data_IF_355068327533
#
_entry.id   IF_355068327533
#
_cell.length_a   1.000
_cell.length_b   1.000
_cell.length_c   1.000
_cell.angle_alpha   90.00
_cell.angle_beta   90.00
_cell.angle_gamma   90.00
#
_symmetry.space_group_name_H-M   'P 1'
#
loop_
_entity.id
_entity.type
_entity.pdbx_description
1 polymer ?
#
# COMPACT_ATOMS: atom_id res chain seq x y z
N UNK A 1 -23.09 21.32 -43.18
CA UNK A 1 -22.35 22.56 -43.10
C UNK A 1 -23.04 23.22 -41.81
N UNK A 2 -22.21 22.37 -40.76
CA UNK A 2 -22.19 23.32 -39.31
C UNK A 2 -20.60 23.11 -38.65
N UNK A 3 -20.24 24.73 -39.05
CA UNK A 3 -18.37 24.98 -38.53
C UNK A 3 -18.54 25.06 -36.86
N UNK A 4 -17.48 24.10 -36.89
CA UNK A 4 -17.11 25.12 -35.33
C UNK A 4 -16.06 25.80 -35.32
N UNK A 5 -15.63 26.54 -34.42
CA UNK A 5 -14.66 27.62 -35.07
C UNK A 5 -13.26 26.77 -34.27
N UNK A 6 -12.46 27.20 -35.02
CA UNK A 6 -10.97 26.66 -34.95
C UNK A 6 -10.30 27.96 -34.01
N UNK A 7 -10.08 27.47 -33.05
CA UNK A 7 -9.16 28.34 -31.43
C UNK A 7 -7.91 28.77 -32.23
N UNK A 8 -7.23 29.47 -32.64
CA UNK A 8 -5.85 29.92 -33.42
C UNK A 8 -5.39 30.16 -31.91
N UNK A 9 -4.01 29.92 -32.31
CA UNK A 9 -2.93 30.10 -30.87
C UNK A 9 -2.63 31.54 -31.10
N UNK A 10 -2.54 31.91 -29.55
CA UNK A 10 -1.14 32.50 -28.87
C UNK A 10 -1.26 32.98 -27.58
N UNK A 11 -0.30 32.67 -26.59
CA UNK A 11 0.27 34.08 -26.24
C UNK A 11 1.62 33.18 -25.61
N UNK A 12 2.73 33.82 -25.52
CA UNK A 12 3.88 33.08 -24.88
C UNK A 12 3.62 33.16 -22.98
N UNK A 13 3.80 32.74 -22.26
CA UNK A 13 3.79 32.40 -21.07
C UNK A 13 5.40 32.56 -20.12
N UNK A 14 5.72 33.73 -20.30
CA UNK A 14 6.88 34.08 -19.46
C UNK A 14 7.89 33.16 -18.59
N UNK A 15 9.11 32.38 -18.74
CA UNK A 15 9.50 31.48 -18.19
C UNK A 15 10.49 32.55 -17.03
N UNK A 16 9.75 33.06 -16.12
CA UNK A 16 10.38 32.93 -14.98
C UNK A 16 9.46 33.34 -13.76
N UNK A 17 9.32 32.82 -12.55
CA UNK A 17 8.62 32.67 -11.37
C UNK A 17 8.41 31.43 -10.89
N UNK A 18 9.30 30.80 -10.04
CA UNK A 18 9.05 29.43 -9.26
C UNK A 18 8.38 30.52 -8.23
N UNK A 19 6.72 31.00 -8.38
CA UNK A 19 6.15 31.27 -6.85
C UNK A 19 5.28 29.90 -6.52
N UNK A 20 5.38 29.67 -5.07
CA UNK A 20 4.81 28.33 -4.53
C UNK A 20 3.16 28.47 -4.57
N UNK A 21 2.78 27.46 -5.04
CA UNK A 21 1.19 27.59 -5.01
C UNK A 21 1.25 26.67 -3.83
N UNK A 22 1.09 27.39 -2.58
CA UNK A 22 0.57 26.73 -1.89
C UNK A 22 -0.45 27.08 -1.10
N UNK A 23 -1.56 26.33 -1.15
CA UNK A 23 -2.80 26.34 -1.01
C UNK A 23 -3.12 25.61 0.31
N UNK A 24 -3.21 26.43 1.22
CA UNK A 24 -3.40 26.48 2.50
C UNK A 24 -4.74 25.91 2.93
N UNK A 25 -4.79 24.63 2.51
CA UNK A 25 -5.51 23.74 3.04
C UNK A 25 -5.18 22.91 3.93
N UNK A 26 -5.74 22.94 5.05
CA UNK A 26 -4.66 22.17 6.30
C UNK A 26 -4.70 20.52 5.70
N UNK A 27 -4.07 19.66 5.55
CA UNK A 27 -3.83 18.46 5.45
C UNK A 27 -4.62 17.98 6.60
N UNK A 28 -4.37 18.76 7.57
CA UNK A 28 -5.18 18.26 9.11
C UNK A 28 -6.52 17.78 9.16
N UNK A 29 -7.37 18.59 8.40
CA UNK A 29 -8.78 18.32 8.30
C UNK A 29 -8.89 17.11 7.56
N UNK A 30 -8.31 16.38 6.60
CA UNK A 30 -8.13 15.28 6.30
C UNK A 30 -8.07 13.92 7.16
N UNK A 31 -7.16 14.21 7.77
CA UNK A 31 -6.29 13.95 8.99
C UNK A 31 -7.18 13.36 10.22
N UNK A 32 -8.56 13.84 10.46
CA UNK A 32 -9.62 12.99 10.64
C UNK A 32 -10.34 12.30 10.69
N UNK A 33 -10.32 11.65 9.15
CA UNK A 33 -10.88 10.63 8.59
C UNK A 33 -9.77 9.62 8.82
N UNK A 34 -8.19 9.14 9.62
CA UNK A 34 -7.75 8.03 9.62
C UNK A 34 -7.63 7.88 10.78
N UNK A 35 -7.69 8.55 11.81
CA UNK A 35 -7.80 8.52 13.52
C UNK A 35 -9.10 7.30 13.84
N UNK A 36 -8.71 6.24 13.84
CA UNK A 36 -9.41 4.66 14.87
C UNK A 36 -8.30 4.87 15.71
N UNK A 37 -8.11 5.77 17.20
CA UNK A 37 -7.60 4.95 18.57
C UNK A 37 -6.27 5.36 18.24
N UNK A 38 -5.61 4.91 19.70
CA UNK A 38 -4.36 5.18 19.85
C UNK A 38 -3.41 4.02 20.48
N UNK A 39 -2.40 3.68 20.18
CA UNK A 39 -1.18 3.19 20.97
C UNK A 39 -0.12 2.25 20.21
N UNK A 40 1.13 2.77 20.16
CA UNK A 40 2.24 2.08 19.76
C UNK A 40 3.49 2.81 19.71
N UNK A 41 3.92 2.27 21.58
CA UNK A 41 5.50 2.93 22.03
C UNK A 41 6.17 1.91 21.69
N UNK A 42 6.97 2.47 20.92
CA UNK A 42 8.79 2.07 20.35
C UNK A 42 9.07 1.31 21.49
N UNK A 43 9.85 0.24 21.23
CA UNK A 43 10.65 -0.03 22.10
C UNK A 43 11.78 -1.15 21.19
N UNK A 44 12.97 -0.26 21.28
CA UNK A 44 14.23 -0.86 21.10
C UNK A 44 14.68 -1.99 21.59
N UNK A 45 15.30 -3.33 20.64
CA UNK A 45 15.72 -4.32 21.80
C UNK A 45 16.92 -4.63 20.56
N UNK A 46 17.72 -4.34 20.84
CA UNK A 46 19.25 -5.11 20.40
C UNK A 46 20.02 -6.03 21.81
N UNK A 47 19.77 -7.24 21.49
CA UNK A 47 20.81 -8.35 21.56
C UNK A 47 20.63 -8.55 23.02
N UNK A 48 21.25 -10.10 23.37
CA UNK A 48 21.93 -10.75 23.20
C UNK A 48 21.48 -12.05 23.99
N UNK A 49 22.03 -13.03 23.47
CA UNK A 49 22.22 -14.78 23.65
C UNK A 49 22.24 -15.19 25.15
N UNK A 50 21.65 -16.05 25.53
CA UNK A 50 21.37 -16.95 26.73
C UNK A 50 22.04 -18.22 26.49
N UNK A 51 23.22 -18.51 26.98
CA UNK A 51 23.51 -20.14 27.43
C UNK A 51 23.86 -20.08 29.06
N UNK A 52 23.41 -20.73 29.69
CA UNK A 52 23.17 -20.88 31.24
C UNK A 52 24.48 -21.75 31.74
N UNK A 53 25.12 -20.88 32.76
CA UNK A 53 26.02 -21.32 33.45
C UNK A 53 25.88 -21.01 34.83
N UNK A 54 25.09 -20.97 36.00
CA UNK A 54 25.75 -20.34 37.32
C UNK A 54 24.37 -19.93 38.23
N UNK A 55 24.16 -20.83 38.90
CA UNK A 55 23.53 -20.73 40.48
C UNK A 55 23.85 -20.03 41.65
N UNK A 56 23.84 -18.49 41.08
CA UNK A 56 24.69 -17.83 42.18
C UNK A 56 24.17 -15.86 41.79
N UNK A 57 23.03 -15.47 41.45
CA UNK A 57 22.79 -14.53 41.26
C UNK A 57 21.52 -13.39 41.55
N UNK A 58 21.05 -14.16 42.80
CA UNK A 58 19.86 -13.82 43.16
C UNK A 58 20.07 -12.86 44.44
N UNK A 59 19.90 -11.74 44.92
CA UNK A 59 20.34 -10.52 45.79
C UNK A 59 19.21 -11.34 47.21
N UNK A 60 17.94 -11.53 47.25
CA UNK A 60 16.93 -12.34 48.08
C UNK A 60 16.57 -13.93 47.73
N UNK A 61 16.43 -14.04 48.88
CA UNK A 61 15.89 -15.73 48.97
C UNK A 61 14.16 -15.66 48.81
N UNK A 62 13.73 -16.53 48.56
CA UNK A 62 11.99 -16.86 48.44
C UNK A 62 12.03 -16.38 49.81
N UNK A 63 12.34 -16.48 50.91
CA UNK A 63 11.72 -16.10 52.26
C UNK A 63 11.74 -14.88 52.83
N UNK A 64 13.09 -14.16 52.28
CA UNK A 64 13.01 -12.85 52.56
C UNK A 64 11.98 -12.06 51.12
N UNK A 65 11.73 -12.31 50.53
CA UNK A 65 10.41 -11.92 49.36
C UNK A 65 9.08 -11.99 49.84
N UNK A 66 8.33 -13.26 50.59
CA UNK A 66 7.67 -13.70 51.80
C UNK A 66 7.47 -13.23 52.93
N UNK A 67 8.41 -12.51 53.54
CA UNK A 67 8.90 -11.81 54.96
C UNK A 67 8.72 -10.15 54.35
N UNK A 68 9.02 -9.65 53.21
CA UNK A 68 8.74 -8.39 52.45
C UNK A 68 7.03 -8.16 52.72
N UNK A 69 6.53 -9.19 51.82
CA UNK A 69 4.58 -9.53 51.68
C UNK A 69 4.01 -9.91 53.04
N UNK A 70 4.57 -9.98 54.22
CA UNK A 70 3.98 -9.87 55.38
C UNK A 70 4.35 -8.60 56.08
N UNK A 71 5.26 -7.99 55.90
CA UNK A 71 5.18 -6.36 56.33
C UNK A 71 4.64 -5.43 55.33
N UNK A 72 4.38 -5.89 54.33
CA UNK A 72 3.01 -4.68 53.34
C UNK A 72 2.13 -5.49 54.13
N UNK A 73 1.68 -6.37 54.73
CA UNK A 73 0.31 -7.00 54.89
C UNK A 73 0.09 -6.23 55.94
N UNK A 74 1.22 -6.37 57.06
CA UNK A 74 1.19 -5.69 58.79
C UNK A 74 0.72 -4.24 58.21
N UNK A 75 1.25 -3.60 57.53
CA UNK A 75 0.76 -1.94 57.01
C UNK A 75 -0.14 -1.54 56.43
N UNK A 76 -0.88 -2.85 55.75
CA UNK A 76 -1.98 -2.31 55.14
C UNK A 76 -3.40 -2.57 55.78
N UNK A 77 -3.25 -3.87 56.74
CA UNK A 77 -4.11 -4.58 57.53
C UNK A 77 -5.04 -5.67 56.83
N UNK A 78 -4.54 -5.94 55.40
CA UNK A 78 -4.98 -6.98 54.55
C UNK A 78 -3.66 -7.27 53.99
N UNK A 79 -4.66 -8.50 52.93
CA UNK A 79 -3.52 -8.81 51.93
C UNK A 79 -2.94 -7.90 50.78
N UNK A 80 -1.92 -7.70 50.72
CA UNK A 80 -1.67 -6.62 49.66
C UNK A 80 -1.90 -7.13 48.14
N UNK A 81 -2.80 -6.37 47.57
CA UNK A 81 -2.48 -6.37 45.66
C UNK A 81 -0.95 -5.97 45.33
N UNK A 82 -0.75 -5.97 43.98
CA UNK A 82 0.35 -6.14 43.42
C UNK A 82 0.72 -4.16 43.39
N UNK A 83 -0.25 -3.57 43.14
CA UNK A 83 -0.36 -2.32 43.19
C UNK A 83 0.10 -1.67 44.32
N UNK A 84 -0.81 -1.58 45.47
CA UNK A 84 -0.32 -1.64 46.66
C UNK A 84 0.51 -1.67 47.67
N UNK A 85 1.35 -2.67 47.06
CA UNK A 85 3.03 -3.26 47.96
C UNK A 85 4.09 -2.48 46.71
N UNK A 86 3.65 -1.78 45.55
CA UNK A 86 4.75 -1.02 44.74
C UNK A 86 4.10 0.42 45.54
N UNK A 87 3.00 0.82 46.06
CA UNK A 87 2.84 2.15 46.84
C UNK A 87 3.80 2.20 47.98
N UNK A 88 4.03 1.19 48.77
CA UNK A 88 4.56 1.15 50.01
C UNK A 88 5.82 1.14 49.63
N UNK A 89 6.69 1.59 48.33
CA UNK A 89 8.40 1.51 47.92
C UNK A 89 8.84 0.47 48.85
N UNK A 90 8.25 -0.81 49.09
CA UNK A 90 9.02 -1.80 49.97
C UNK A 90 10.08 -2.68 48.93
N UNK A 91 11.31 -3.04 49.62
CA UNK A 91 12.32 -3.81 48.58
C UNK A 91 11.97 -5.55 49.23
N UNK A 92 12.13 -6.60 48.24
CA UNK A 92 12.88 -6.80 47.39
C UNK A 92 11.36 -5.69 46.49
N UNK A 93 11.77 -5.70 45.29
CA UNK A 93 10.44 -4.67 44.31
C UNK A 93 9.42 -5.98 43.79
N UNK A 94 8.44 -5.62 43.17
CA UNK A 94 7.19 -6.76 42.78
C UNK A 94 7.94 -7.51 41.90
N UNK A 95 8.79 -6.81 40.63
CA UNK A 95 8.83 -7.77 39.90
C UNK A 95 10.50 -8.93 40.10
N UNK A 96 10.96 -8.37 41.30
CA UNK A 96 12.03 -9.25 41.51
C UNK A 96 11.62 -10.71 42.68
N UNK A 97 10.37 -9.79 43.41
CA UNK A 97 9.21 -11.21 44.30
C UNK A 97 8.88 -12.00 43.07
N UNK A 98 8.24 -11.59 41.85
CA UNK A 98 7.56 -11.97 40.63
C UNK A 98 8.30 -13.53 40.78
N UNK A 99 9.97 -13.09 40.01
CA UNK A 99 11.17 -13.47 39.41
C UNK A 99 11.57 -14.91 40.02
N UNK A 100 11.86 -14.75 41.45
CA UNK A 100 12.10 -15.20 42.73
C UNK A 100 10.66 -16.53 43.59
N UNK A 101 10.06 -16.11 43.15
CA UNK A 101 8.61 -16.55 43.57
C UNK A 101 7.70 -17.44 42.76
N UNK A 102 8.19 -17.50 41.48
CA UNK A 102 7.67 -17.91 40.65
C UNK A 102 6.18 -17.58 40.05
N UNK A 103 6.12 -16.19 40.26
CA UNK A 103 4.03 -15.37 40.56
C UNK A 103 4.16 -14.67 42.08
N UNK A 104 2.84 -13.92 41.59
CA UNK A 104 2.67 -13.08 42.76
C UNK A 104 1.41 -13.93 43.70
N UNK A 105 0.83 -14.67 42.82
CA UNK A 105 -0.05 -15.37 44.18
C UNK A 105 0.79 -16.33 44.95
N UNK A 106 1.90 -16.99 44.03
CA UNK A 106 3.30 -18.34 44.93
C UNK A 106 3.78 -17.78 45.89
N UNK A 107 4.13 -16.09 45.68
CA UNK A 107 5.13 -15.31 46.96
C UNK A 107 3.91 -15.29 48.09
N UNK A 108 2.55 -14.57 47.75
CA UNK A 108 1.81 -14.89 49.01
C UNK A 108 1.48 -16.24 49.31
N UNK A 109 1.20 -17.47 49.15
CA UNK A 109 1.13 -18.42 49.49
C UNK A 109 2.24 -18.76 50.09
N UNK A 110 3.55 -18.73 49.82
CA UNK A 110 4.58 -18.76 50.48
C UNK A 110 4.53 -17.67 52.22
N UNK A 111 3.86 -17.01 51.81
CA UNK A 111 3.91 -15.86 53.12
C UNK A 111 2.43 -15.75 53.66
N UNK A 112 2.04 -16.90 53.39
CA UNK A 112 0.55 -17.21 54.45
C UNK A 112 -0.90 -16.62 54.22
N UNK A 113 -0.47 -15.84 53.08
CA UNK A 113 -1.46 -14.49 52.74
C UNK A 113 -2.77 -14.75 51.83
N UNK A 114 -3.52 -13.74 51.96
CA UNK A 114 -4.96 -14.57 51.11
C UNK A 114 -4.35 -14.03 49.62
N UNK A 115 -4.30 -15.35 48.47
CA UNK A 115 -4.07 -14.74 47.04
C UNK A 115 -5.38 -14.28 46.59
N UNK A 116 -5.12 -13.25 45.55
CA UNK A 116 -6.30 -12.93 44.51
C UNK A 116 -6.53 -14.08 43.71
N UNK A 117 -8.20 -14.00 43.11
CA UNK A 117 -8.83 -15.03 42.94
C UNK A 117 -7.81 -15.01 41.64
N UNK A 118 -7.62 -16.44 40.33
CA UNK A 118 -7.23 -16.24 39.35
C UNK A 118 -8.39 -15.69 38.67
N UNK A 119 -7.99 -14.44 38.11
CA UNK A 119 -8.61 -14.32 36.69
C UNK A 119 -9.00 -14.68 35.43
N UNK A 120 -7.90 -16.07 35.26
CA UNK A 120 -8.27 -16.65 34.50
C UNK A 120 -7.05 -16.37 33.51
N UNK A 121 -6.79 -17.12 32.27
CA UNK A 121 -5.93 -16.47 31.10
C UNK A 121 -6.71 -15.37 30.84
N UNK A 122 -5.74 -14.32 30.28
CA UNK A 122 -6.47 -13.08 29.96
C UNK A 122 -7.12 -13.35 28.26
N UNK A 123 -6.46 -14.47 27.71
CA UNK A 123 -6.96 -14.84 26.53
C UNK A 123 -8.28 -15.94 26.78
N UNK A 124 -9.38 -15.50 25.95
CA UNK A 124 -10.76 -16.30 26.06
C UNK A 124 -10.20 -17.77 25.54
N UNK A 125 -11.30 -18.21 25.30
CA UNK A 125 -11.78 -19.46 24.51
C UNK A 125 -10.97 -20.00 23.08
N UNK A 126 -10.46 -21.28 23.08
CA UNK A 126 -10.10 -21.40 21.34
C UNK A 126 -11.25 -21.36 20.97
N UNK A 127 -11.10 -20.39 19.49
CA UNK A 127 -12.05 -20.00 18.78
C UNK A 127 -12.56 -21.62 17.81
N UNK A 128 -13.73 -21.85 17.71
CA UNK A 128 -14.55 -23.26 17.12
C UNK A 128 -13.88 -23.55 15.99
N UNK A 129 -13.60 -22.77 15.07
CA UNK A 129 -12.97 -22.88 13.39
C UNK A 129 -11.44 -23.31 13.44
N UNK A 130 -10.62 -23.11 14.54
CA UNK A 130 -9.58 -23.32 14.57
C UNK A 130 -9.17 -25.11 15.02
N UNK A 131 -8.41 -25.59 13.42
CA UNK A 131 -7.99 -26.63 13.59
C UNK A 131 -6.85 -27.23 14.35
N UNK A 132 -6.65 -26.63 15.90
CA UNK A 132 -5.70 -26.99 16.68
C UNK A 132 -6.22 -27.79 17.82
N UNK A 133 -5.37 -28.59 18.41
CA UNK A 133 -6.13 -28.91 19.34
C UNK A 133 -5.98 -28.27 20.80
N UNK A 134 -6.87 -28.88 21.85
CA UNK A 134 -7.25 -28.19 22.60
C UNK A 134 -5.41 -28.07 23.93
N UNK A 135 -5.07 -29.22 23.33
CA UNK A 135 -3.29 -29.47 24.38
C UNK A 135 -2.47 -28.11 23.49
N UNK A 136 -2.45 -28.11 22.16
CA UNK A 136 -1.76 -27.52 21.31
C UNK A 136 -2.05 -25.89 21.92
N UNK A 137 -3.31 -25.66 21.63
CA UNK A 137 -3.75 -24.46 22.48
C UNK A 137 -3.25 -24.14 23.39
N UNK A 138 -3.16 -24.58 25.05
CA UNK A 138 -2.83 -24.34 26.14
C UNK A 138 -1.42 -24.58 26.01
N UNK A 139 -1.01 -25.11 25.48
CA UNK A 139 0.67 -25.06 25.09
C UNK A 139 1.12 -23.40 24.24
N UNK A 140 0.30 -22.99 23.52
CA UNK A 140 0.59 -21.84 22.73
C UNK A 140 1.14 -20.75 23.98
N UNK A 141 2.01 -19.78 23.18
CA UNK A 141 2.06 -18.45 24.21
C UNK A 141 0.73 -17.42 24.13
N UNK A 142 1.11 -16.87 25.30
CA UNK A 142 -0.69 -15.54 25.24
C UNK A 142 -0.36 -14.54 23.75
N UNK A 143 0.73 -14.24 23.21
CA UNK A 143 0.83 -13.62 22.25
C UNK A 143 0.01 -14.53 20.72
N UNK A 144 0.54 -15.55 20.89
CA UNK A 144 -0.09 -16.89 19.61
C UNK A 144 -1.42 -17.00 19.57
N UNK A 145 -1.74 -17.36 20.84
CA UNK A 145 -3.41 -17.23 21.24
C UNK A 145 -4.35 -15.89 20.87
N UNK A 146 -3.27 -14.63 21.24
CA UNK A 146 -4.09 -13.63 21.00
C UNK A 146 -4.50 -13.59 19.64
N UNK A 147 -3.14 -13.76 18.57
CA UNK A 147 -2.86 -13.40 16.99
C UNK A 147 -3.77 -14.30 16.10
N UNK A 148 -4.36 -15.60 17.02
CA UNK A 148 -5.60 -16.65 16.01
C UNK A 148 -6.91 -15.95 16.39
N UNK A 149 -7.25 -15.49 17.59
CA UNK A 149 -7.77 -15.04 18.48
C UNK A 149 -8.45 -13.52 17.20
N UNK A 150 -7.63 -13.00 17.00
CA UNK A 150 -8.12 -11.59 16.33
C UNK A 150 -7.97 -11.56 14.81
N UNK A 151 -7.15 -12.78 14.62
CA UNK A 151 -7.05 -12.61 13.09
C UNK A 151 -7.75 -11.71 12.08
N UNK A 152 -8.93 -12.76 12.11
CA UNK A 152 -10.08 -11.93 10.72
C UNK A 152 -10.33 -10.42 11.48
N UNK A 153 -10.14 -10.18 12.58
CA UNK A 153 -10.32 -8.65 13.06
C UNK A 153 -9.26 -7.47 12.59
N UNK A 154 -7.88 -8.26 12.72
CA UNK A 154 -6.64 -7.62 12.33
C UNK A 154 -6.78 -7.55 11.10
N UNK A 155 -6.93 -8.92 9.94
CA UNK A 155 -7.44 -8.33 8.41
C UNK A 155 -8.21 -7.38 8.14
N UNK A 156 -8.94 -7.57 9.22
CA UNK A 156 -10.20 -6.60 8.60
C UNK A 156 -9.55 -5.13 8.79
N UNK A 157 -9.18 -5.02 10.08
CA UNK A 157 -8.75 -3.79 10.44
C UNK A 157 -7.65 -3.03 9.12
N UNK A 158 -6.42 -3.82 9.06
CA UNK A 158 -6.06 -3.51 7.57
C UNK A 158 -6.19 -3.63 6.31
N UNK A 159 -7.13 -4.20 6.39
CA UNK A 159 -8.42 -4.14 4.84
C UNK A 159 -8.69 -2.17 5.17
N UNK A 160 -9.25 -2.09 5.97
CA UNK A 160 -10.38 -0.90 6.34
C UNK A 160 -9.09 0.07 6.25
N UNK A 161 -8.06 -0.29 6.68
CA UNK A 161 -6.83 0.85 6.56
C UNK A 161 -6.71 1.36 5.89
N UNK A 162 -6.45 0.14 4.14
CA UNK A 162 -5.72 -0.19 3.07
C UNK A 162 -6.65 1.15 2.18
N UNK A 163 -8.01 0.94 2.57
CA UNK A 163 -9.28 1.58 2.05
C UNK A 163 -9.32 2.75 1.94
N UNK A 164 -9.39 3.78 3.45
CA UNK A 164 -9.39 4.25 4.12
C UNK A 164 -8.13 5.46 2.97
N UNK A 165 -7.27 4.84 2.94
CA UNK A 165 -5.55 5.31 2.73
C UNK A 165 -5.94 5.27 1.10
N UNK A 166 -6.62 4.62 0.15
CA UNK A 166 -7.05 4.94 -0.80
C UNK A 166 -7.82 6.20 -1.39
N UNK A 167 -8.98 5.79 -0.34
CA UNK A 167 -9.92 7.07 -0.45
C UNK A 167 -9.47 8.59 -0.08
N UNK A 168 -8.52 8.73 0.68
CA UNK A 168 -7.99 9.77 1.20
C UNK A 168 -7.20 10.35 -0.01
N UNK A 169 -6.19 9.26 -0.69
CA UNK A 169 -5.41 9.61 -1.76
C UNK A 169 -6.01 10.03 -2.93
N UNK A 170 -7.61 9.74 -2.99
CA UNK A 170 -8.02 9.89 -4.22
C UNK A 170 -8.68 11.36 -4.15
N UNK A 171 -9.31 11.95 -3.20
CA UNK A 171 -9.67 12.82 -2.67
C UNK A 171 -8.66 14.12 -2.32
N UNK A 172 -7.19 13.51 -2.28
CA UNK A 172 -5.85 14.14 -2.71
C UNK A 172 -5.67 14.45 -3.94
N UNK A 173 -5.95 13.76 -5.08
CA UNK A 173 -5.66 13.78 -6.10
C UNK A 173 -6.58 14.56 -7.13
N UNK A 174 -7.52 14.27 -6.61
CA UNK A 174 -9.19 15.16 -7.46
C UNK A 174 -9.10 17.01 -6.84
N UNK A 175 -8.53 16.94 -5.66
CA UNK A 175 -8.06 18.34 -4.99
C UNK A 175 -7.18 19.20 -6.01
N UNK A 176 -6.10 18.56 -6.66
CA UNK A 176 -4.68 19.15 -7.13
C UNK A 176 -5.40 19.28 -8.73
N UNK A 177 -5.81 18.53 -8.95
CA UNK A 177 -5.57 17.75 -10.70
C UNK A 177 -4.61 17.43 -11.26
N UNK A 178 -4.18 17.05 -12.89
CA UNK A 178 -3.02 16.82 -13.05
C UNK A 178 -2.98 18.48 -13.56
N UNK A 179 -1.46 18.43 -13.11
CA UNK A 179 -0.35 19.75 -13.46
C UNK A 179 -0.10 20.39 -14.63
N UNK A 180 -0.43 19.20 -16.02
CA UNK A 180 0.07 19.69 -17.37
C UNK A 180 -1.66 20.64 -17.80
N UNK A 181 -2.48 19.78 -17.68
CA UNK A 181 -3.89 19.67 -18.87
C UNK A 181 -5.03 19.99 -17.54
N UNK A 182 -5.05 20.11 -16.06
CA UNK A 182 -6.29 19.79 -15.30
C UNK A 182 -7.41 19.20 -15.24
N UNK A 183 -6.64 17.62 -15.55
CA UNK A 183 -8.01 16.41 -15.74
C UNK A 183 -8.27 16.38 -13.91
N UNK A 184 -9.03 16.04 -13.24
CA UNK A 184 -9.30 16.34 -12.25
C UNK A 184 -9.99 14.47 -11.92
N UNK A 185 -10.43 13.86 -12.94
CA UNK A 185 -11.02 12.58 -11.95
C UNK A 185 -10.04 11.91 -11.80
N UNK A 186 -10.22 11.38 -10.17
CA UNK A 186 -8.73 10.62 -9.55
C UNK A 186 -8.73 9.28 -10.17
N UNK A 187 -9.59 8.39 -10.80
CA UNK A 187 -9.36 7.42 -11.46
C UNK A 187 -8.33 7.21 -12.52
N UNK A 188 -8.30 8.35 -13.08
CA UNK A 188 -7.02 8.92 -14.59
C UNK A 188 -6.16 9.62 -13.56
N UNK A 189 -5.88 10.11 -12.64
CA UNK A 189 -4.36 10.70 -12.13
C UNK A 189 -3.48 9.30 -11.23
N UNK A 190 -2.00 10.05 -11.03
CA UNK A 190 -0.96 9.13 -10.77
C UNK A 190 -0.33 10.14 -10.07
N UNK A 191 0.17 9.81 -8.92
CA UNK A 191 1.62 10.55 -8.59
C UNK A 191 2.99 10.48 -9.41
N UNK A 192 3.45 10.86 -9.99
CA UNK A 192 4.58 11.53 -10.63
C UNK A 192 5.63 11.79 -9.68
N UNK A 193 6.57 11.13 -9.81
CA UNK A 193 7.43 11.37 -8.65
C UNK A 193 8.84 12.18 -9.87
N UNK A 194 8.78 13.87 -8.97
CA UNK A 194 9.70 14.74 -9.50
C UNK A 194 11.28 14.50 -8.69
N UNK A 195 12.06 13.55 -9.48
CA UNK A 195 13.72 13.19 -8.71
C UNK A 195 13.89 11.74 -8.89
N UNK A 196 14.67 11.38 -8.08
CA UNK A 196 14.64 10.09 -7.68
C UNK A 196 13.78 9.30 -6.64
N UNK A 197 13.27 8.10 -7.33
CA UNK A 197 12.08 7.24 -6.61
C UNK A 197 12.97 6.31 -5.49
N UNK A 198 12.75 6.63 -4.59
CA UNK A 198 13.09 5.43 -3.29
C UNK A 198 11.35 4.57 -3.76
N UNK A 199 10.10 4.66 -3.07
CA UNK A 199 9.21 4.23 -3.40
C UNK A 199 7.85 5.02 -4.01
N UNK A 200 6.94 3.98 -4.64
CA UNK A 200 5.80 4.59 -5.08
C UNK A 200 4.89 4.40 -3.71
N UNK A 201 4.12 5.71 -3.83
CA UNK A 201 2.81 6.23 -3.09
C UNK A 201 1.62 4.80 -2.76
N UNK A 202 0.95 4.40 -4.13
CA UNK A 202 0.54 3.40 -4.33
C UNK A 202 0.96 2.19 -3.63
N UNK A 203 2.27 1.97 -3.44
CA UNK A 203 2.99 0.69 -3.00
C UNK A 203 2.79 0.90 -1.13
N UNK A 204 2.98 2.51 -0.86
CA UNK A 204 2.85 2.54 0.65
C UNK A 204 1.60 2.71 0.84
N UNK A 205 0.77 3.16 0.46
CA UNK A 205 -0.82 2.67 0.79
C UNK A 205 -0.99 1.09 0.64
N UNK A 206 -0.76 0.58 -0.11
CA UNK A 206 -0.82 -1.13 -0.68
C UNK A 206 -0.32 -2.04 0.75
N UNK A 207 0.73 -1.41 1.44
CA UNK A 207 1.54 -2.23 2.41
C UNK A 207 1.03 -1.30 3.62
N UNK A 208 0.12 -0.17 3.62
CA UNK A 208 -0.79 0.18 5.04
C UNK A 208 0.42 1.23 5.88
N UNK A 209 1.57 1.81 4.99
CA UNK A 209 2.14 2.50 5.84
C UNK A 209 1.49 3.46 6.66
N UNK A 210 2.56 4.25 7.40
CA UNK A 210 1.50 5.60 8.01
C UNK A 210 0.96 7.05 6.92
N UNK A 211 -0.18 7.59 7.30
CA UNK A 211 -0.62 8.80 6.80
C UNK A 211 0.70 9.70 6.57
N UNK A 212 1.82 9.78 7.87
CA UNK A 212 2.76 10.92 7.84
C UNK A 212 4.27 10.08 6.80
N UNK A 213 4.31 8.94 6.77
CA UNK A 213 5.12 8.29 5.66
C UNK A 213 4.66 8.43 4.10
N UNK A 214 3.53 8.93 3.65
CA UNK A 214 2.75 8.79 2.66
C UNK A 214 2.91 10.06 2.05
N UNK A 215 2.64 10.98 3.28
CA UNK A 215 2.50 12.40 3.18
C UNK A 215 4.15 12.95 3.01
N UNK A 216 5.19 12.48 3.45
CA UNK A 216 6.49 12.85 3.24
C UNK A 216 6.64 12.39 1.62
N UNK A 217 6.80 11.43 0.92
CA UNK A 217 6.78 11.08 -0.04
C UNK A 217 6.06 11.81 -1.25
N UNK A 218 4.62 12.27 -0.76
CA UNK A 218 3.96 13.09 -1.59
C UNK A 218 4.68 14.15 -1.75
N UNK A 219 5.59 14.81 -1.11
CA UNK A 219 6.45 16.15 -0.65
C UNK A 219 6.98 15.96 -2.50
N UNK A 220 7.54 14.76 -2.78
CA UNK A 220 8.75 14.38 -4.06
C UNK A 220 7.34 13.97 -5.52
N UNK A 221 6.39 14.18 -5.25
CA UNK A 221 5.32 13.77 -6.23
C UNK A 221 4.91 14.84 -6.77
N UNK A 222 4.18 15.23 -7.70
CA UNK A 222 3.31 16.14 -8.53
C UNK A 222 2.09 14.81 -9.26
N UNK A 223 0.87 15.74 -9.47
CA UNK A 223 -0.13 14.61 -9.92
C UNK A 223 -0.05 14.95 -11.20
N UNK A 224 -0.27 13.65 -12.08
CA UNK A 224 -1.01 13.88 -13.24
C UNK A 224 -1.48 12.76 -13.98
N UNK A 225 -2.25 13.00 -15.05
CA UNK A 225 -2.77 12.33 -15.37
C UNK A 225 -2.57 11.02 -16.19
N UNK A 226 -2.82 9.96 -16.84
CA UNK A 226 -2.38 8.62 -17.79
C UNK A 226 -2.04 9.10 -18.21
N UNK A 227 -2.47 9.71 -19.29
CA UNK A 227 -2.46 10.66 -20.40
C UNK A 227 -1.09 11.22 -20.64
N UNK A 228 -1.09 12.47 -19.71
CA UNK A 228 0.24 13.30 -19.28
C UNK A 228 1.31 12.48 -18.71
N UNK A 229 1.02 11.59 -17.64
CA UNK A 229 2.40 10.96 -16.91
C UNK A 229 3.48 10.12 -18.03
N UNK A 230 2.31 9.28 -19.00
CA UNK A 230 3.12 8.79 -19.85
C UNK A 230 4.38 9.07 -20.37
N UNK A 231 4.43 10.51 -20.93
CA UNK A 231 5.66 10.67 -22.20
C UNK A 231 6.53 11.03 -20.73
N UNK A 232 6.49 11.45 -19.41
CA UNK A 232 7.50 11.75 -18.71
C UNK A 232 8.27 10.48 -18.35
N UNK A 233 8.23 9.10 -18.66
CA UNK A 233 8.66 7.92 -18.24
C UNK A 233 9.30 7.43 -19.64
N UNK A 234 8.60 7.56 -20.87
CA UNK A 234 9.11 6.90 -22.20
C UNK A 234 9.12 7.99 -23.00
N UNK A 235 10.16 7.90 -23.82
CA UNK A 235 10.41 8.39 -25.01
C UNK A 235 9.47 8.34 -26.25
N UNK A 236 8.89 9.32 -27.20
CA UNK A 236 8.17 9.00 -28.13
C UNK A 236 8.71 7.83 -28.92
N UNK A 237 8.40 6.62 -29.80
CA UNK A 237 8.60 5.25 -30.14
C UNK A 237 9.13 6.59 -31.75
N UNK A 238 10.52 6.47 -32.25
CA UNK A 238 11.09 6.92 -32.93
C UNK A 238 10.25 6.60 -34.50
N UNK A 239 9.30 5.57 -34.59
CA UNK A 239 8.78 5.75 -35.84
C UNK A 239 7.18 7.13 -35.68
N UNK A 240 6.77 7.34 -34.80
CA UNK A 240 5.87 8.73 -34.80
C UNK A 240 6.32 9.71 -34.96
N UNK A 241 7.85 9.97 -35.33
CA UNK A 241 8.51 11.05 -35.41
C UNK A 241 8.69 11.31 -36.92
N UNK A 242 8.73 12.34 -37.16
CA UNK A 242 8.32 12.97 -38.87
C UNK A 242 9.92 12.38 -39.50
N UNK A 243 10.71 11.97 -38.88
CA UNK A 243 11.84 11.65 -39.44
C UNK A 243 12.12 9.93 -39.09
N UNK A 244 11.69 9.37 -38.34
CA UNK A 244 11.26 7.95 -38.57
C UNK A 244 11.73 7.38 -39.98
N UNK A 245 12.14 5.81 -39.86
CA UNK A 245 12.23 4.97 -40.77
C UNK A 245 11.04 4.85 -41.90
N UNK A 246 10.41 5.69 -42.66
CA UNK A 246 9.71 5.70 -43.89
C UNK A 246 9.52 4.36 -44.21
N UNK A 247 8.45 3.11 -43.69
CA UNK A 247 7.93 2.07 -43.47
C UNK A 247 6.99 3.15 -44.61
N UNK A 248 6.96 2.68 -45.58
CA UNK A 248 5.64 3.16 -46.68
C UNK A 248 4.90 2.72 -46.70
N UNK A 249 3.87 3.31 -45.36
CA UNK A 249 2.40 3.31 -45.50
C UNK A 249 1.99 3.97 -46.33
N UNK A 250 1.62 2.78 -47.27
CA UNK A 250 0.47 2.96 -48.58
C UNK A 250 -0.98 3.50 -47.77
N UNK A 251 -1.38 4.29 -48.41
CA UNK A 251 -2.72 5.61 -47.91
C UNK A 251 -3.35 4.24 -47.82
N UNK A 252 -4.16 3.15 -48.41
CA UNK A 252 -5.40 2.11 -48.53
C UNK A 252 -5.52 1.08 -47.25
N UNK A 253 -4.67 1.14 -46.59
CA UNK A 253 -3.96 -0.29 -45.71
C UNK A 253 -3.12 -1.10 -46.16
N UNK A 254 -1.80 -0.46 -45.40
CA UNK A 254 -0.74 -1.04 -45.90
C UNK A 254 0.11 -1.95 -44.66
N UNK A 255 -0.44 -2.60 -44.21
CA UNK A 255 0.82 -3.56 -43.28
C UNK A 255 1.82 -4.45 -44.59
N UNK A 256 3.27 -3.86 -44.50
CA UNK A 256 4.22 -4.25 -45.18
C UNK A 256 4.21 -5.52 -44.49
N UNK A 257 3.50 -7.35 -44.63
CA UNK A 257 4.28 -8.00 -43.94
C UNK A 257 5.44 -8.88 -43.24
N UNK A 258 5.54 -9.15 -42.47
CA UNK A 258 7.19 -9.47 -42.29
C UNK A 258 7.91 -9.90 -42.98
N UNK A 259 7.40 -10.73 -43.89
CA UNK A 259 8.29 -11.57 -44.65
C UNK A 259 8.70 -10.42 -46.48
N UNK A 260 7.79 -9.61 -46.26
CA UNK A 260 7.72 -8.33 -47.01
C UNK A 260 9.16 -6.82 -46.65
N UNK A 261 9.58 -7.23 -45.34
CA UNK A 261 10.53 -6.04 -44.63
C UNK A 261 11.87 -7.47 -44.61
N UNK A 262 12.67 -6.31 -44.47
CA UNK A 262 13.91 -7.47 -43.25
C UNK A 262 14.12 -6.74 -41.63
N UNK A 263 12.91 -6.70 -41.41
CA UNK A 263 12.21 -6.32 -40.25
C UNK A 263 12.16 -7.28 -39.30
N UNK A 264 12.74 -7.58 -38.11
CA UNK A 264 12.23 -8.73 -36.98
C UNK A 264 10.87 -8.61 -36.72
N UNK A 265 9.85 -9.65 -37.02
CA UNK A 265 8.45 -9.29 -36.24
C UNK A 265 8.18 -8.72 -35.24
N UNK A 266 9.35 -8.60 -33.92
CA UNK A 266 8.99 -7.95 -32.55
C UNK A 266 9.17 -6.43 -33.61
N UNK A 267 10.20 -6.04 -34.11
CA UNK A 267 10.50 -4.84 -34.70
C UNK A 267 9.47 -4.07 -35.17
N UNK A 268 8.49 -4.96 -36.41
CA UNK A 268 7.26 -4.73 -36.90
C UNK A 268 6.62 -4.14 -36.09
N UNK A 269 5.80 -5.27 -35.47
CA UNK A 269 5.21 -5.33 -34.06
C UNK A 269 5.05 -3.97 -33.55
N UNK A 270 6.07 -3.79 -32.86
CA UNK A 270 6.71 -2.28 -32.16
C UNK A 270 6.62 -0.85 -33.00
N UNK A 271 6.69 -1.24 -34.21
CA UNK A 271 6.39 -0.29 -34.86
C UNK A 271 5.08 -0.01 -35.26
N UNK A 272 4.17 -0.93 -35.60
CA UNK A 272 2.87 -1.10 -36.69
C UNK A 272 1.93 -0.32 -35.53
N UNK A 273 1.94 -0.89 -34.23
CA UNK A 273 0.86 -0.43 -33.08
C UNK A 273 0.54 0.98 -33.24
N UNK A 274 1.77 1.99 -32.38
CA UNK A 274 1.77 2.96 -32.26
C UNK A 274 1.18 3.69 -33.16
N UNK A 275 1.27 3.41 -34.82
CA UNK A 275 0.83 4.24 -35.86
C UNK A 275 -0.62 3.39 -36.06
N UNK A 276 -0.97 2.29 -35.53
CA UNK A 276 -2.24 1.59 -35.64
C UNK A 276 -3.65 2.41 -34.72
N UNK A 277 -2.96 2.74 -33.51
CA UNK A 277 -3.72 3.26 -32.61
C UNK A 277 -3.67 4.75 -32.68
N UNK A 278 -2.75 5.54 -33.32
CA UNK A 278 -2.63 6.75 -34.22
C UNK A 278 -3.72 7.30 -34.74
N UNK A 279 -3.76 6.35 -35.90
CA UNK A 279 -4.76 6.67 -36.78
C UNK A 279 -6.04 6.37 -36.49
N UNK A 280 -6.54 5.50 -35.54
CA UNK A 280 -7.44 5.28 -34.90
C UNK A 280 -8.25 6.48 -33.94
N UNK A 281 -7.34 6.91 -32.96
CA UNK A 281 -7.62 7.69 -31.81
C UNK A 281 -8.48 7.11 -31.07
N UNK A 282 -8.49 7.91 -30.17
CA UNK A 282 -9.45 7.17 -28.63
C UNK A 282 -11.07 7.09 -29.01
N UNK A 283 -11.82 6.10 -29.32
CA UNK A 283 -12.90 5.92 -29.65
C UNK A 283 -14.13 7.17 -28.45
N UNK A 284 -13.43 7.12 -27.27
CA UNK A 284 -14.54 8.48 -26.33
C UNK A 284 -14.14 9.59 -26.24
N UNK A 285 -13.13 9.55 -26.39
CA UNK A 285 -12.81 11.31 -26.72
C UNK A 285 -11.89 11.85 -27.65
N UNK A 286 -11.76 11.66 -28.45
CA UNK A 286 -10.88 11.75 -29.84
C UNK A 286 -9.27 12.30 -29.98
N UNK A 287 -8.76 11.44 -28.45
CA UNK A 287 -7.26 11.63 -28.53
C UNK A 287 -6.43 10.59 -29.52
N UNK A 288 -5.69 11.82 -30.20
CA UNK A 288 -4.69 10.66 -31.37
C UNK A 288 -3.50 10.88 -31.06
N UNK A 289 -2.74 11.56 -29.66
CA UNK A 289 -1.19 10.70 -29.71
C UNK A 289 -1.33 9.61 -29.14
N UNK A 290 -0.62 8.87 -30.41
CA UNK A 290 -0.18 7.52 -30.12
C UNK A 290 0.27 6.95 -28.87
N UNK A 291 1.37 7.34 -27.93
CA UNK A 291 1.82 7.03 -26.94
C UNK A 291 1.07 6.86 -25.40
N UNK A 292 -0.06 7.85 -25.70
CA UNK A 292 -1.43 7.23 -24.28
C UNK A 292 -2.34 6.46 -25.00
N UNK A 293 -2.37 6.03 -26.27
CA UNK A 293 -3.61 5.26 -26.72
C UNK A 293 -2.87 3.16 -26.35
N UNK A 294 -4.45 2.92 -26.21
CA UNK A 294 -4.21 1.27 -25.47
C UNK A 294 -5.60 0.72 -25.87
N UNK A 295 -5.20 -0.68 -26.39
CA UNK A 295 -6.33 -1.41 -26.60
C UNK A 295 -7.07 -1.66 -25.35
N UNK A 296 -8.43 -1.66 -25.79
CA UNK A 296 -9.36 -1.96 -24.75
C UNK A 296 -10.13 -3.18 -25.20
N UNK A 297 -10.38 -4.24 -24.88
CA UNK A 297 -11.37 -5.19 -25.13
C UNK A 297 -12.58 -5.40 -24.18
N UNK A 298 -13.56 -4.60 -25.09
CA UNK A 298 -14.89 -4.10 -24.20
C UNK A 298 -15.40 -5.54 -24.28
N UNK A 299 -15.12 -7.09 -25.25
CA UNK A 299 -15.88 -8.13 -24.17
C UNK A 299 -14.55 -9.14 -23.39
N UNK A 300 -13.51 -8.92 -22.16
CA UNK A 300 -12.48 -9.13 -22.35
C UNK A 300 -12.78 -11.27 -21.98
N UNK A 301 -14.13 -11.51 -22.30
CA UNK A 301 -13.97 -13.25 -22.14
C UNK A 301 -13.73 -13.55 -23.68
N UNK A 302 -13.77 -12.96 -24.56
CA UNK A 302 -13.92 -13.25 -26.05
C UNK A 302 -12.26 -12.97 -26.50
N UNK A 303 -12.01 -12.33 -25.61
CA UNK A 303 -10.03 -12.28 -25.77
C UNK A 303 -9.33 -13.36 -25.48
N UNK A 304 -8.18 -13.75 -26.17
CA UNK A 304 -6.90 -14.68 -26.23
C UNK A 304 -5.78 -14.40 -25.05
N UNK A 305 -5.83 -13.33 -25.45
CA UNK A 305 -4.47 -12.63 -24.41
C UNK A 305 -4.43 -11.20 -24.90
N UNK A 306 -3.57 -10.21 -23.56
CA UNK A 306 -3.62 -8.81 -23.73
C UNK A 306 -2.83 -8.90 -25.08
N UNK A 307 -3.33 -7.95 -26.17
CA UNK A 307 -2.26 -7.72 -27.18
C UNK A 307 -0.69 -6.89 -27.23
N UNK A 308 -0.47 -6.79 -26.26
CA UNK A 308 1.19 -6.23 -25.76
C UNK A 308 1.74 -7.91 -25.36
N UNK A 309 1.42 -8.84 -24.28
CA UNK A 309 1.71 -10.24 -23.99
C UNK A 309 2.10 -10.86 -25.38
N UNK A 310 1.03 -10.65 -26.16
CA UNK A 310 1.10 -11.78 -27.49
C UNK A 310 1.93 -11.20 -28.52
N UNK A 311 2.13 -9.79 -28.61
CA UNK A 311 3.47 -9.32 -29.24
C UNK A 311 5.06 -9.82 -28.55
N UNK A 312 5.13 -9.72 -27.06
CA UNK A 312 6.00 -10.13 -26.25
C UNK A 312 6.23 -11.77 -26.96
N UNK A 313 5.42 -12.56 -26.69
CA UNK A 313 5.43 -13.97 -26.85
C UNK A 313 5.04 -14.35 -28.18
N UNK A 314 5.67 -13.18 -29.32
CA UNK A 314 6.09 -13.60 -30.52
C UNK A 314 4.88 -14.56 -31.45
N UNK A 315 3.72 -14.18 -30.93
CA UNK A 315 2.56 -15.26 -31.77
C UNK A 315 2.47 -14.42 -32.96
N UNK A 316 2.14 -15.44 -33.75
CA UNK A 316 1.93 -15.17 -35.40
C UNK A 316 0.98 -13.94 -35.37
N UNK A 317 1.59 -13.17 -36.51
CA UNK A 317 1.24 -11.41 -36.76
C UNK A 317 -0.55 -11.65 -37.08
N UNK A 318 -1.13 -12.95 -37.84
CA UNK A 318 -1.92 -13.06 -38.30
C UNK A 318 -3.23 -13.58 -36.96
N UNK A 319 -2.60 -14.11 -35.56
CA UNK A 319 -3.29 -14.15 -34.36
C UNK A 319 -3.28 -12.99 -33.19
N UNK A 320 -2.45 -11.96 -33.54
CA UNK A 320 -2.04 -10.58 -32.63
C UNK A 320 -3.22 -9.32 -33.64
N UNK A 321 -3.54 -9.61 -35.15
CA UNK A 321 -4.59 -8.68 -35.41
C UNK A 321 -5.79 -9.04 -35.16
N UNK A 322 -6.40 -10.60 -35.15
CA UNK A 322 -7.58 -11.20 -34.74
C UNK A 322 -7.85 -10.98 -33.56
N UNK A 323 -6.44 -10.63 -32.66
CA UNK A 323 -6.87 -10.08 -30.88
C UNK A 323 -7.46 -8.69 -31.45
N UNK A 324 -6.47 -7.99 -32.13
CA UNK A 324 -6.75 -6.27 -32.13
C UNK A 324 -7.98 -5.58 -32.41
N UNK A 325 -8.91 -6.90 -33.93
CA UNK A 325 -9.90 -6.72 -34.31
C UNK A 325 -10.79 -6.55 -32.98
N UNK A 326 -10.66 -7.22 -32.01
CA UNK A 326 -11.80 -7.35 -30.98
C UNK A 326 -11.70 -6.36 -30.10
N UNK A 327 -10.54 -5.69 -30.53
CA UNK A 327 -10.59 -4.18 -29.12
C UNK A 327 -11.01 -2.83 -29.93
N UNK A 328 -11.38 -2.07 -28.90
CA UNK A 328 -11.55 -0.68 -29.41
C UNK A 328 -10.26 0.07 -28.65
N UNK A 329 -9.92 0.90 -29.82
CA UNK A 329 -8.68 2.21 -28.76
C UNK A 329 -9.40 2.83 -27.91
N UNK A 330 -8.39 3.08 -26.70
CA UNK A 330 -8.73 4.26 -25.88
C UNK A 330 -7.70 4.82 -25.39
N UNK A 331 -7.82 6.41 -24.66
CA UNK A 331 -6.93 7.03 -24.41
C UNK A 331 -6.61 6.29 -22.68
N UNK A 332 -5.52 6.55 -22.27
CA UNK A 332 -5.29 5.94 -20.96
C UNK A 332 -6.03 6.38 -20.09
N UNK A 333 -6.36 7.34 -19.88
CA UNK A 333 -7.48 8.28 -19.18
C UNK A 333 -9.06 7.43 -19.13
N UNK A 334 -9.55 7.38 -20.53
CA UNK A 334 -11.01 7.15 -20.75
C UNK A 334 -10.92 5.06 -20.54
N UNK A 335 -9.34 4.78 -20.78
CA UNK A 335 -9.31 3.43 -20.29
C UNK A 335 -9.80 2.74 -18.86
N UNK A 336 -9.08 3.75 -17.94
CA UNK A 336 -9.19 3.50 -16.54
C UNK A 336 -10.29 3.82 -16.36
N UNK A 337 -11.09 5.01 -16.67
CA UNK A 337 -12.85 5.75 -16.36
C UNK A 337 -13.77 4.01 -17.04
N UNK A 338 -13.64 3.43 -17.65
CA UNK A 338 -14.01 2.31 -18.54
C UNK A 338 -13.68 1.27 -17.12
N UNK A 339 -12.71 0.72 -16.65
CA UNK A 339 -12.17 -0.53 -15.67
C UNK A 339 -12.83 0.50 -14.52
N UNK A 340 -13.21 1.26 -13.72
CA UNK A 340 -13.48 1.99 -12.91
C UNK A 340 -14.54 1.04 -11.94
N UNK A 341 -14.56 0.41 -11.57
CA UNK A 341 -15.56 -0.26 -10.65
C UNK A 341 -17.11 0.54 -10.62
N UNK A 342 -18.02 0.27 -10.86
CA UNK A 342 -19.26 1.18 -10.59
C UNK A 342 -19.91 1.44 -8.89
#
# INVERSE_FOLDING_TARGET
MVGFPRLQAREEVNRDERRPIHPLYPAAHLYHLLRGSPGFVQSDASTTTTTQARTARYSYTPAECAAALRRAADHLGESPSKAQYEDLGLTPASATIIRICDGWNAAKELAELQTTADRGSRVGPKPAHLDVSDAEWVAMSVDQRWHYRHHEENAQRSLDRRRRLRDWLDIYKASLGCTACGEADPACLDFHHVGPTERAVTDLATYGYSAADIHAELQHCEVRCANCHWPAHHAKPACLDSAGPTVRTDAAIGIIRPDETDLTKETYLRAWTPHYKQRRGCRECGETEGCCLQFHHPAPETKRDGVGRLISDSKPVEQVRAEVDRCVVLCANCHRQEHRPA
#
